data_IF_800996511266
#
_entry.id   IF_800996511266
#
_cell.length_a   1.000
_cell.length_b   1.000
_cell.length_c   1.000
_cell.angle_alpha   90.00
_cell.angle_beta   90.00
_cell.angle_gamma   90.00
#
_symmetry.space_group_name_H-M   'P 1'
#
loop_
_entity.id
_entity.type
_entity.pdbx_description
1 polymer ?
#
# COMPACT_ATOMS: atom_id res chain seq x y z
N UNK A 1 -30.94 7.87 -2.15
CA UNK A 1 -30.39 8.42 -0.69
C UNK A 1 -30.54 6.99 -0.27
N UNK A 2 -29.48 6.17 -0.23
CA UNK A 2 -28.91 5.04 0.14
C UNK A 2 -27.91 5.28 1.75
N UNK A 3 -28.76 5.04 2.93
CA UNK A 3 -28.05 5.49 4.15
C UNK A 3 -26.54 4.83 4.30
N UNK A 4 -25.59 5.21 3.34
CA UNK A 4 -24.30 4.54 3.72
C UNK A 4 -23.91 4.43 4.87
N UNK A 5 -24.08 2.99 5.39
CA UNK A 5 -23.14 3.20 6.71
C UNK A 5 -21.56 3.04 6.61
N UNK A 6 -21.43 3.82 7.41
CA UNK A 6 -19.78 4.77 7.72
C UNK A 6 -18.94 3.09 8.34
N UNK A 7 -18.06 2.44 7.97
CA UNK A 7 -17.30 1.77 8.37
C UNK A 7 -16.35 2.32 9.15
N UNK A 8 -15.85 2.64 10.59
CA UNK A 8 -14.59 2.53 10.97
C UNK A 8 -13.61 2.08 10.57
N UNK A 9 -12.40 2.61 9.55
CA UNK A 9 -11.30 2.02 9.48
C UNK A 9 -9.67 2.58 10.00
N UNK A 10 -8.75 1.54 10.19
CA UNK A 10 -7.75 2.06 10.64
C UNK A 10 -6.70 1.64 9.43
N UNK A 11 -6.34 2.85 9.30
CA UNK A 11 -5.20 3.47 8.15
C UNK A 11 -3.69 3.34 8.77
N UNK A 12 -2.71 2.49 8.08
CA UNK A 12 -1.27 3.40 8.80
C UNK A 12 -0.42 3.99 7.85
N UNK A 13 0.29 4.86 8.05
CA UNK A 13 1.36 5.93 7.11
C UNK A 13 2.00 6.36 7.73
N UNK A 14 3.19 5.87 6.98
CA UNK A 14 5.03 7.30 7.21
C UNK A 14 4.83 8.12 6.79
N UNK A 15 3.83 8.83 6.40
CA UNK A 15 4.20 9.38 5.39
C UNK A 15 4.35 9.52 3.98
N UNK A 16 4.94 8.52 3.34
CA UNK A 16 4.90 8.14 2.25
C UNK A 16 3.85 6.68 1.54
N UNK A 17 4.16 5.68 2.42
CA UNK A 17 3.08 4.36 2.27
C UNK A 17 2.30 4.60 2.85
N UNK A 18 0.68 4.16 2.54
CA UNK A 18 -0.28 4.16 3.02
C UNK A 18 -1.19 2.57 3.23
N UNK A 19 -1.24 2.02 4.12
CA UNK A 19 -1.69 1.05 3.83
C UNK A 19 -3.44 0.90 4.97
N UNK A 20 -4.27 0.09 4.19
CA UNK A 20 -5.31 0.19 4.95
C UNK A 20 -4.93 -1.15 6.09
N UNK A 21 -5.16 -1.37 7.30
CA UNK A 21 -5.02 -2.54 8.23
C UNK A 21 -6.27 -3.24 8.07
N UNK A 22 -7.42 -2.34 7.75
CA UNK A 22 -9.00 -3.00 8.26
C UNK A 22 -9.65 -2.36 9.25
N UNK A 23 -10.73 -2.71 9.87
CA UNK A 23 -12.03 -2.37 10.22
C UNK A 23 -11.72 -2.31 11.46
N UNK A 24 -12.18 -1.12 12.35
CA UNK A 24 -12.02 -0.92 14.05
C UNK A 24 -13.51 -1.87 14.38
N UNK A 25 -14.54 -1.46 13.83
CA UNK A 25 -16.31 -1.28 14.12
C UNK A 25 -16.51 -2.88 13.01
N UNK A 26 -17.85 -3.10 13.61
CA UNK A 26 -18.51 -3.74 12.68
C UNK A 26 -19.59 -2.94 12.18
N UNK A 27 -19.36 -3.73 10.98
CA UNK A 27 -20.25 -3.07 9.69
C UNK A 27 -21.99 -2.59 10.42
N UNK A 28 -22.54 -2.50 11.18
CA UNK A 28 -23.89 -2.12 11.67
C UNK A 28 -23.96 -0.59 12.53
N UNK A 29 -22.70 -0.45 12.96
CA UNK A 29 -22.35 0.71 13.77
C UNK A 29 -21.88 1.79 13.09
N UNK A 30 -22.80 2.72 13.05
CA UNK A 30 -22.46 4.41 12.55
C UNK A 30 -21.78 4.81 13.75
N UNK A 31 -20.65 5.09 12.96
CA UNK A 31 -19.40 6.13 14.11
C UNK A 31 -19.54 7.32 13.97
N UNK A 32 -19.30 8.39 14.80
CA UNK A 32 -19.59 9.83 14.76
C UNK A 32 -17.93 10.46 14.81
N UNK A 33 -17.43 9.88 16.00
CA UNK A 33 -15.98 10.26 16.05
C UNK A 33 -15.29 8.99 16.71
N UNK A 34 -14.20 9.15 16.92
CA UNK A 34 -13.27 7.75 17.58
C UNK A 34 -11.68 9.00 18.04
N UNK A 35 -11.36 7.87 18.73
CA UNK A 35 -10.17 8.12 19.47
C UNK A 35 -8.79 6.81 19.48
N UNK A 36 -7.41 7.05 19.36
CA UNK A 36 -6.77 5.79 18.79
C UNK A 36 -5.51 6.37 20.23
N UNK A 37 -5.89 5.03 20.73
CA UNK A 37 -4.87 4.96 22.26
C UNK A 37 -3.51 4.11 21.86
N UNK A 38 -2.20 4.65 21.49
CA UNK A 38 -1.68 3.21 21.56
C UNK A 38 -0.61 3.12 22.73
N UNK A 39 -0.25 2.40 23.72
CA UNK A 39 -0.27 2.22 25.23
C UNK A 39 1.42 1.25 24.80
N UNK A 40 2.62 1.90 25.17
CA UNK A 40 3.47 1.21 25.19
C UNK A 40 4.30 1.38 26.84
N UNK A 41 5.03 0.10 27.46
CA UNK A 41 5.19 0.80 28.78
C UNK A 41 6.47 -0.38 29.22
N UNK A 42 7.00 -0.22 30.12
CA UNK A 42 8.11 -1.35 30.81
C UNK A 42 7.90 -2.88 30.72
N UNK A 43 7.02 -3.00 31.01
CA UNK A 43 6.69 -4.79 31.24
C UNK A 43 6.61 -5.29 29.71
N UNK A 44 6.82 -4.62 28.24
CA UNK A 44 6.54 -5.18 27.09
C UNK A 44 5.13 -5.35 26.36
N UNK A 45 3.90 -4.54 26.96
CA UNK A 45 2.34 -4.98 26.89
C UNK A 45 2.37 -3.87 25.75
N UNK A 46 2.47 -4.18 24.55
CA UNK A 46 2.09 -3.52 23.54
C UNK A 46 0.55 -3.60 23.64
N UNK A 47 -0.60 -2.12 23.21
CA UNK A 47 -1.77 -2.80 23.38
C UNK A 47 -2.00 -1.50 22.72
N UNK A 48 -2.90 -1.32 21.67
CA UNK A 48 -3.84 -0.44 20.63
C UNK A 48 -5.02 -0.49 21.06
N UNK A 49 -5.78 0.49 21.26
CA UNK A 49 -6.99 0.68 21.61
C UNK A 49 -7.94 1.74 21.29
N UNK A 50 -9.13 1.32 20.14
CA UNK A 50 -9.85 2.42 19.95
C UNK A 50 -11.24 2.49 20.65
N UNK A 51 -11.23 3.95 21.24
CA UNK A 51 -12.40 4.30 21.84
C UNK A 51 -13.34 5.56 20.29
N UNK A 52 -14.98 4.68 20.23
CA UNK A 52 -15.67 5.63 19.51
C UNK A 52 -16.36 5.72 19.73
N UNK A 53 -17.77 6.53 19.42
CA UNK A 53 -18.74 7.09 19.50
C UNK A 53 -19.67 6.44 18.88
N UNK A 54 -20.79 5.50 19.19
CA UNK A 54 -21.46 5.00 18.03
C UNK A 54 -23.07 5.42 18.27
N UNK A 55 -23.48 5.68 17.43
CA UNK A 55 -24.73 6.31 16.57
C UNK A 55 -25.85 5.41 16.98
N UNK A 56 -27.48 6.01 17.13
CA UNK A 56 -28.40 4.72 17.37
C UNK A 56 -28.68 4.94 16.12
N UNK A 57 -29.59 3.99 15.87
CA UNK A 57 -30.62 3.65 14.60
C UNK A 57 -31.64 3.94 15.49
N UNK A 58 -32.89 4.52 14.79
CA UNK A 58 -33.97 4.89 15.31
C UNK A 58 -34.49 5.71 16.54
N UNK A 59 -34.78 6.89 15.83
CA UNK A 59 -36.00 7.72 16.42
C UNK A 59 -36.47 7.79 18.04
N UNK A 60 -35.21 7.66 18.93
CA UNK A 60 -35.73 7.71 20.18
C UNK A 60 -35.08 9.34 20.51
N UNK A 61 -35.16 10.20 20.31
CA UNK A 61 -35.16 11.83 20.93
C UNK A 61 -34.74 11.34 22.42
N UNK A 62 -33.77 11.83 23.29
CA UNK A 62 -32.68 11.74 24.36
C UNK A 62 -32.19 10.47 24.37
N UNK A 63 -31.58 10.10 24.16
CA UNK A 63 -30.25 9.29 25.37
C UNK A 63 -28.70 9.36 24.59
N UNK A 64 -27.73 9.51 25.43
CA UNK A 64 -26.75 9.80 25.68
C UNK A 64 -25.95 9.00 24.31
N UNK A 65 -24.95 9.41 23.66
CA UNK A 65 -24.25 8.87 22.62
C UNK A 65 -23.76 7.38 23.56
N UNK A 66 -23.22 6.20 23.17
CA UNK A 66 -22.91 5.16 23.82
C UNK A 66 -21.22 5.22 23.35
N UNK A 67 -20.28 5.10 24.17
CA UNK A 67 -19.05 4.99 24.00
C UNK A 67 -18.69 3.34 24.30
N UNK A 68 -17.86 3.02 22.91
CA UNK A 68 -17.63 1.53 22.85
C UNK A 68 -15.68 1.72 22.71
N UNK A 69 -15.16 1.04 23.76
CA UNK A 69 -13.77 0.64 23.56
C UNK A 69 -13.33 -1.05 23.00
N UNK A 70 -12.63 -0.86 22.38
CA UNK A 70 -12.16 -2.09 21.62
C UNK A 70 -10.54 -2.40 21.74
N UNK A 71 -10.48 -3.81 21.93
CA UNK A 71 -8.74 -3.98 22.09
C UNK A 71 -8.69 -3.95 20.39
N UNK A 72 -7.66 -3.82 19.97
CA UNK A 72 -7.14 -3.76 18.83
C UNK A 72 -6.32 -4.73 18.40
N UNK A 73 -5.69 -5.82 18.83
CA UNK A 73 -4.57 -6.98 19.05
C UNK A 73 -4.27 -7.23 18.08
N UNK A 74 -5.53 -8.20 16.82
CA UNK A 74 -5.15 -8.26 15.43
C UNK A 74 -4.38 -6.99 14.54
N UNK A 75 -5.63 -5.73 15.00
CA UNK A 75 -4.80 -4.78 13.76
C UNK A 75 -3.19 -4.65 14.22
N UNK A 76 -3.31 -4.68 15.73
CA UNK A 76 -1.48 -3.79 16.27
C UNK A 76 -0.48 -5.18 15.20
N UNK A 77 -1.16 -6.30 15.80
CA UNK A 77 0.22 -7.52 14.82
C UNK A 77 -0.17 -6.92 13.30
N UNK A 78 -0.87 -6.86 12.10
CA UNK A 78 -0.91 -6.48 11.51
C UNK A 78 -0.05 -5.23 10.93
N UNK A 79 0.00 -4.28 11.86
CA UNK A 79 0.78 -2.79 11.91
C UNK A 79 2.05 -3.21 11.95
N UNK A 80 2.68 -4.37 12.78
CA UNK A 80 3.97 -4.54 12.83
C UNK A 80 4.37 -5.63 11.74
N UNK A 81 3.55 -6.58 11.31
CA UNK A 81 3.64 -7.22 9.95
C UNK A 81 4.18 -5.70 9.02
N UNK A 82 3.50 -5.36 8.37
CA UNK A 82 3.49 -3.75 7.68
C UNK A 82 4.75 -3.43 7.43
N UNK A 83 5.17 -3.04 8.71
CA UNK A 83 6.72 -2.29 9.50
C UNK A 83 7.66 -3.08 9.01
N UNK A 84 7.68 -4.14 9.34
CA UNK A 84 8.33 -5.05 9.28
C UNK A 84 8.86 -5.31 7.81
N UNK A 85 7.52 -5.05 6.63
CA UNK A 85 7.27 -5.25 5.26
C UNK A 85 8.20 -4.65 4.56
N UNK A 86 7.71 -2.89 5.06
CA UNK A 86 8.50 -1.73 4.44
C UNK A 86 9.63 -1.95 4.59
N UNK A 87 10.26 -1.92 5.99
CA UNK A 87 11.80 -1.69 6.20
C UNK A 87 12.38 -2.99 5.51
N UNK A 88 11.75 -4.56 5.07
CA UNK A 88 12.58 -5.28 4.27
C UNK A 88 12.98 -4.56 3.24
N UNK A 89 12.11 -4.00 1.97
CA UNK A 89 11.74 -3.56 1.08
C UNK A 89 12.80 -2.38 0.80
N UNK A 90 12.79 -1.39 1.75
CA UNK A 90 13.69 -0.57 2.05
C UNK A 90 15.46 -1.14 1.95
N UNK A 91 15.59 -2.33 2.92
CA UNK A 91 16.73 -2.96 2.74
C UNK A 91 17.15 -3.91 1.17
N UNK A 92 15.53 -3.61 0.59
CA UNK A 92 16.50 -4.05 -1.44
C UNK A 92 16.42 -2.81 -1.62
N UNK A 93 15.97 -2.08 -1.93
CA UNK A 93 15.84 -0.82 -2.36
C UNK A 93 17.09 0.22 -2.74
N UNK A 94 17.56 -0.17 -0.99
CA UNK A 94 19.00 0.46 -0.49
C UNK A 94 19.86 -0.31 -1.29
N UNK A 95 19.93 -1.47 -1.64
CA UNK A 95 20.81 -2.47 -2.40
C UNK A 95 20.94 -1.80 -3.76
N UNK A 96 19.47 -1.60 -4.54
CA UNK A 96 19.98 -1.39 -6.03
C UNK A 96 20.40 -0.57 -6.39
N UNK A 97 21.05 0.61 -5.86
CA UNK A 97 21.57 1.76 -6.06
C UNK A 97 23.23 1.03 -5.31
N UNK A 98 23.60 0.18 -5.77
CA UNK A 98 25.60 -0.36 -5.68
C UNK A 98 26.34 0.56 -6.26
N UNK A 99 26.74 2.05 -5.66
CA UNK A 99 27.42 2.68 -6.87
C UNK A 99 28.55 1.30 -7.33
N UNK A 100 29.13 1.39 -8.64
CA UNK A 100 30.12 0.97 -8.59
C UNK A 100 31.50 0.98 -8.11
N UNK A 101 31.70 0.01 -7.43
CA UNK A 101 33.01 0.26 -6.27
C UNK A 101 34.37 -0.35 -7.93
N UNK A 102 34.27 0.91 -8.02
CA UNK A 102 35.37 1.15 -9.28
C UNK A 102 36.66 2.02 -7.79
N UNK A 103 37.34 1.45 -7.45
CA UNK A 103 38.55 1.84 -6.86
C UNK A 103 38.93 3.36 -6.86
N UNK A 104 38.52 4.39 -6.22
CA UNK A 104 38.42 5.62 -6.06
C UNK A 104 37.27 6.97 -6.63
N UNK A 105 36.34 6.44 -6.72
CA UNK A 105 34.88 7.08 -6.95
C UNK A 105 34.54 8.13 -5.37
N UNK A 106 34.40 9.45 -5.71
CA UNK A 106 34.11 9.90 -4.23
C UNK A 106 32.95 9.64 -3.43
N UNK A 107 32.87 9.68 -2.27
CA UNK A 107 32.82 9.12 -0.74
C UNK A 107 31.23 9.91 -1.11
N UNK A 108 30.70 10.60 -1.76
CA UNK A 108 29.74 11.40 -1.97
C UNK A 108 29.04 10.72 -2.98
N UNK A 109 28.54 9.54 -3.27
CA UNK A 109 27.39 9.31 -3.92
C UNK A 109 26.33 9.11 -3.75
N UNK A 110 25.93 9.65 -4.78
CA UNK A 110 23.84 10.04 -4.15
C UNK A 110 23.13 8.43 -3.65
N UNK A 111 24.20 7.43 -4.24
CA UNK A 111 23.53 5.98 -3.94
C UNK A 111 23.31 6.08 -2.14
N UNK A 112 23.75 6.81 -1.00
CA UNK A 112 23.48 6.54 0.47
C UNK A 112 21.88 6.29 0.83
N UNK A 113 21.86 4.49 1.20
CA UNK A 113 20.98 4.05 1.13
C UNK A 113 19.53 5.04 1.86
N UNK A 114 19.63 5.80 2.75
CA UNK A 114 18.68 6.99 3.26
C UNK A 114 17.93 7.55 2.12
N UNK A 115 19.11 7.87 1.02
CA UNK A 115 18.61 8.90 -0.29
C UNK A 115 17.69 8.31 -1.14
N UNK A 116 17.77 6.89 -1.35
CA UNK A 116 17.15 6.09 -2.51
C UNK A 116 15.57 5.63 -2.23
N UNK A 117 15.34 5.60 -0.89
CA UNK A 117 14.26 5.31 -0.43
C UNK A 117 13.08 6.75 0.31
N UNK A 118 14.01 7.59 0.10
CA UNK A 118 13.57 8.46 0.43
C UNK A 118 12.68 9.78 -0.34
N UNK A 119 11.14 9.35 0.11
CA UNK A 119 9.64 9.49 -1.21
C UNK A 119 9.56 8.39 -1.90
N UNK A 120 10.10 7.54 -1.85
CA UNK A 120 9.59 6.15 -2.33
C UNK A 120 8.11 5.66 -2.16
N UNK A 121 7.01 5.76 -3.00
CA UNK A 121 5.92 5.37 -1.67
C UNK A 121 5.24 4.02 -2.43
N UNK A 122 6.11 3.32 -3.38
CA UNK A 122 5.34 2.50 -4.34
C UNK A 122 6.77 1.79 -4.89
N UNK A 123 6.30 0.26 -5.29
CA UNK A 123 7.73 -0.39 -6.01
C UNK A 123 6.93 -1.82 -6.81
N UNK A 124 6.72 -2.06 -8.04
CA UNK A 124 6.57 -3.16 -8.63
C UNK A 124 7.94 -3.73 -8.98
N UNK A 125 8.00 -4.79 -8.48
CA UNK A 125 9.15 -6.04 -8.73
C UNK A 125 8.89 -7.50 -8.76
N UNK A 126 9.28 -8.17 -8.14
CA UNK A 126 8.73 -9.66 -8.24
C UNK A 126 7.34 -10.33 -8.44
N UNK A 127 7.09 -9.45 -7.09
CA UNK A 127 5.64 -9.93 -6.71
C UNK A 127 4.25 -9.97 -7.23
N UNK A 128 4.07 -10.95 -8.31
CA UNK A 128 3.05 -10.90 -9.31
C UNK A 128 2.26 -12.48 -8.88
N UNK A 129 0.72 -12.55 -8.78
CA UNK A 129 0.05 -13.58 -8.56
C UNK A 129 -1.21 -13.22 -9.93
N UNK A 130 -1.34 -14.35 -10.72
CA UNK A 130 -2.37 -13.95 -11.78
C UNK A 130 -2.49 -12.67 -12.70
N UNK A 131 -3.17 -11.85 -12.43
CA UNK A 131 -3.36 -10.28 -13.12
C UNK A 131 -2.44 -9.30 -12.12
N UNK A 132 -2.76 -9.72 -11.36
CA UNK A 132 -2.09 -8.37 -10.08
C UNK A 132 -0.63 -8.59 -9.86
N UNK A 133 0.14 -7.22 -10.41
CA UNK A 133 1.36 -7.35 -9.63
C UNK A 133 1.10 -6.26 -8.50
N UNK A 134 1.96 -6.99 -7.85
CA UNK A 134 1.40 -6.67 -6.00
C UNK A 134 2.99 -5.74 -5.96
N UNK A 135 2.14 -4.59 -5.50
CA UNK A 135 3.31 -3.24 -4.68
C UNK A 135 3.80 -3.91 -3.37
N UNK A 136 5.65 -4.40 -3.68
CA UNK A 136 5.93 -4.53 -2.59
C UNK A 136 6.02 -3.78 -1.10
N UNK A 137 5.75 -2.54 -1.34
CA UNK A 137 5.25 -1.49 0.01
C UNK A 137 3.59 -1.82 0.26
N UNK A 138 3.10 -3.04 -0.46
CA UNK A 138 1.50 -3.05 0.27
C UNK A 138 0.46 -2.09 0.00
N UNK A 139 1.56 -1.51 -0.72
CA UNK A 139 0.23 0.11 -1.05
C UNK A 139 -0.78 -0.45 -2.14
N UNK A 140 -0.73 0.47 -3.15
CA UNK A 140 -1.75 0.18 -4.55
C UNK A 140 -0.91 -1.04 -5.54
N UNK A 141 -2.13 -2.27 -5.83
CA UNK A 141 -1.52 -3.14 -7.02
C UNK A 141 -1.57 -2.37 -8.06
N UNK A 142 -0.67 -2.70 -9.03
CA UNK A 142 -0.95 -2.55 -10.45
C UNK A 142 -1.96 -4.07 -11.05
N UNK A 143 -2.90 -3.39 -11.68
CA UNK A 143 -3.71 -4.56 -12.53
C UNK A 143 -3.05 -4.67 -14.01
N UNK A 144 -2.48 -6.31 -14.34
CA UNK A 144 -2.09 -6.73 -15.49
C UNK A 144 -3.17 -7.31 -16.63
N UNK A 145 -3.45 -6.53 -18.10
CA UNK A 145 -4.34 -6.93 -18.47
C UNK A 145 -3.80 -7.66 -19.71
N UNK A 146 -4.68 -8.96 -20.13
CA UNK A 146 -4.26 -9.87 -20.98
C UNK A 146 -5.79 -10.35 -21.46
N UNK A 147 -5.70 -10.29 -22.98
CA UNK A 147 -6.46 -10.83 -23.89
C UNK A 147 -6.66 -12.14 -24.37
N UNK A 148 -7.78 -13.07 -23.72
CA UNK A 148 -7.41 -14.25 -23.66
C UNK A 148 -8.63 -14.84 -24.78
N UNK A 149 -8.93 -14.29 -25.82
CA UNK A 149 -9.56 -14.43 -26.77
C UNK A 149 -9.38 -14.47 -28.53
N UNK A 150 -8.13 -14.52 -28.71
CA UNK A 150 -7.85 -14.77 -30.12
C UNK A 150 -6.38 -15.50 -30.72
N UNK A 151 -6.18 -15.87 -32.17
CA UNK A 151 -4.52 -16.53 -32.90
C UNK A 151 -3.50 -15.88 -32.04
N UNK A 152 -3.67 -14.43 -31.03
CA UNK A 152 -2.48 -14.58 -30.87
C UNK A 152 -2.57 -14.09 -29.10
N UNK A 153 -2.51 -14.84 -28.53
CA UNK A 153 -3.19 -14.90 -27.24
C UNK A 153 -2.18 -13.49 -26.25
N UNK A 154 -2.44 -12.66 -25.86
CA UNK A 154 -1.26 -11.69 -25.16
C UNK A 154 -1.00 -12.66 -23.83
N UNK A 155 0.18 -12.56 -23.50
CA UNK A 155 0.44 -13.12 -22.39
C UNK A 155 0.89 -11.92 -21.64
N UNK A 156 1.27 -12.07 -20.21
CA UNK A 156 2.14 -11.43 -19.23
C UNK A 156 2.68 -12.48 -18.67
N UNK A 157 4.36 -12.26 -18.43
CA UNK A 157 4.73 -13.70 -17.66
C UNK A 157 5.88 -12.88 -16.66
N UNK A 158 6.01 -13.19 -15.57
CA UNK A 158 7.08 -12.86 -14.72
C UNK A 158 8.29 -12.94 -15.53
N UNK A 159 9.57 -12.22 -15.03
CA UNK A 159 10.75 -12.23 -15.68
C UNK A 159 11.53 -12.72 -13.85
N UNK A 160 12.27 -13.70 -14.47
CA UNK A 160 13.80 -13.92 -13.77
C UNK A 160 14.36 -12.26 -13.44
N UNK A 161 15.15 -12.61 -12.76
CA UNK A 161 16.25 -11.13 -12.63
C UNK A 161 16.84 -11.06 -13.94
N UNK A 162 16.47 -9.30 -14.45
CA UNK A 162 15.91 -8.30 -13.24
C UNK A 162 14.25 -8.65 -12.89
N UNK A 163 13.10 -8.93 -11.96
CA UNK A 163 12.04 -8.86 -11.52
C UNK A 163 11.25 -7.68 -12.55
N UNK A 164 10.43 -8.34 -12.88
CA UNK A 164 9.38 -7.41 -14.01
C UNK A 164 8.45 -8.41 -14.46
N UNK A 165 7.92 -7.68 -15.34
CA UNK A 165 6.72 -8.44 -16.29
C UNK A 165 6.81 -8.29 -17.42
N UNK A 166 6.68 -9.46 -18.30
CA UNK A 166 7.10 -9.13 -20.28
C UNK A 166 5.53 -9.00 -20.55
N UNK A 167 5.68 -8.39 -21.80
CA UNK A 167 3.96 -8.20 -22.24
C UNK A 167 4.49 -8.49 -23.53
N UNK A 168 3.66 -9.29 -23.94
CA UNK A 168 3.40 -10.08 -25.21
C UNK A 168 2.00 -9.65 -26.18
N UNK A 169 2.16 -9.92 -27.76
CA UNK A 169 0.34 -9.43 -28.26
C UNK A 169 0.10 -8.13 -28.05
N UNK A 170 -0.94 -7.82 -29.12
CA UNK A 170 -1.56 -7.20 -28.70
C UNK A 170 -2.48 -6.62 -27.73
N UNK A 171 -2.20 -4.96 -27.07
CA UNK A 171 -3.12 -5.16 -25.82
C UNK A 171 -2.95 -5.52 -24.85
N UNK A 172 -1.40 -6.06 -24.36
CA UNK A 172 -0.73 -6.34 -22.97
C UNK A 172 -0.31 -5.62 -22.61
N UNK A 173 -0.54 -4.97 -21.05
CA UNK A 173 0.11 -3.92 -20.44
C UNK A 173 -0.53 -3.96 -18.94
N UNK A 174 -0.04 -2.99 -18.14
CA UNK A 174 -0.36 -2.79 -16.68
C UNK A 174 -0.66 -1.56 -16.34
N UNK A 175 -2.28 -1.44 -15.71
CA UNK A 175 -2.46 -0.22 -14.74
C UNK A 175 -1.83 -0.38 -13.66
N UNK A 176 -1.44 0.94 -12.70
CA UNK A 176 -1.26 1.52 -11.49
C UNK A 176 -2.03 2.46 -11.08
N UNK A 177 -3.07 2.04 -10.72
CA UNK A 177 -4.25 3.37 -10.82
C UNK A 177 -3.97 4.39 -9.62
N UNK A 178 -4.56 5.45 -10.19
CA UNK A 178 -4.30 6.70 -9.51
C UNK A 178 -5.47 7.60 -8.76
N UNK A 179 -6.30 7.92 -9.62
CA UNK A 179 -7.73 8.07 -9.30
C UNK A 179 -8.66 7.15 -9.55
N UNK A 180 -8.67 5.88 -9.53
CA UNK A 180 -9.58 5.12 -10.12
C UNK A 180 -9.64 4.09 -8.50
N UNK A 181 -9.26 4.64 -7.37
CA UNK A 181 -9.14 4.29 -6.13
C UNK A 181 -10.52 4.25 -5.73
N UNK A 182 -11.01 5.31 -6.27
CA UNK A 182 -12.32 5.28 -5.50
C UNK A 182 -12.39 6.62 -4.53
N UNK A 183 -12.92 6.71 -3.24
CA UNK A 183 -12.90 7.18 -1.81
C UNK A 183 -11.67 7.88 -1.57
N UNK A 184 -10.99 6.47 -1.27
CA UNK A 184 -9.65 7.09 -0.62
C UNK A 184 -7.97 6.29 -1.60
N UNK A 185 -8.09 7.76 -2.29
CA UNK A 185 -7.21 7.81 -3.32
C UNK A 185 -5.40 8.23 -3.22
N UNK A 186 -4.79 7.30 -2.72
CA UNK A 186 -3.56 7.00 -1.92
C UNK A 186 -2.42 7.67 -2.88
N UNK A 187 -2.90 7.66 -3.94
CA UNK A 187 -1.59 8.32 -4.97
C UNK A 187 -2.35 9.51 -5.32
N UNK A 188 -3.31 10.24 -4.44
CA UNK A 188 -3.59 11.60 -5.09
C UNK A 188 -2.87 12.84 -5.27
N UNK A 189 -1.32 12.59 -4.53
CA UNK A 189 0.02 13.16 -4.64
C UNK A 189 0.48 13.04 -6.00
N UNK A 190 0.52 11.92 -6.95
CA UNK A 190 0.57 12.13 -7.79
C UNK A 190 0.60 13.29 -9.35
N UNK A 191 -0.74 13.95 -8.49
CA UNK A 191 -1.65 14.94 -9.31
C UNK A 191 -0.55 16.34 -9.41
N UNK A 192 0.09 16.76 -8.57
CA UNK A 192 1.07 17.71 -8.27
C UNK A 192 2.76 17.43 -8.37
N UNK A 193 3.22 16.55 -8.04
CA UNK A 193 4.78 16.15 -8.19
C UNK A 193 5.09 14.56 -7.70
N UNK A 194 5.35 13.88 -8.82
CA UNK A 194 5.77 12.18 -8.27
C UNK A 194 6.79 12.08 -10.18
N UNK A 195 7.96 11.01 -9.91
CA UNK A 195 8.78 10.34 -10.30
C UNK A 195 8.46 9.16 -10.76
N UNK A 196 8.19 8.44 -11.92
CA UNK A 196 8.38 7.65 -12.09
C UNK A 196 9.39 6.49 -12.99
N UNK A 197 9.76 5.44 -12.20
CA UNK A 197 11.60 4.75 -12.89
C UNK A 197 10.85 3.61 -13.40
N UNK A 198 11.36 2.94 -14.27
CA UNK A 198 11.32 2.10 -14.92
C UNK A 198 12.67 1.32 -15.61
N UNK A 199 12.73 0.15 -15.80
CA UNK A 199 14.01 -0.83 -16.62
C UNK A 199 12.66 -1.20 -17.53
N UNK A 200 13.35 -1.13 -19.21
CA UNK A 200 12.34 -1.71 -19.80
C UNK A 200 13.15 -2.21 -20.98
N UNK A 201 13.00 -3.25 -21.77
CA UNK A 201 13.40 -4.06 -22.63
C UNK A 201 12.68 -4.11 -24.05
N UNK A 202 13.23 -3.95 -25.13
CA UNK A 202 12.31 -3.42 -25.91
C UNK A 202 12.68 -5.27 -27.46
N UNK A 203 12.13 -5.82 -27.18
CA UNK A 203 11.99 -7.57 -27.55
C UNK A 203 11.60 -7.40 -29.03
N UNK A 204 11.23 -6.50 -29.77
CA UNK A 204 10.48 -6.69 -31.04
C UNK A 204 10.38 -5.00 -31.61
N UNK A 205 11.02 -4.44 -32.76
CA UNK A 205 10.41 -3.23 -33.59
C UNK A 205 9.19 -3.53 -33.85
N UNK A 206 8.83 -2.13 -32.87
CA UNK A 206 7.24 -1.62 -33.02
C UNK A 206 6.75 -1.96 -34.46
#
# INVERSE_FOLDING_TARGET
>A
NENEKGELHLWLTDNAHIVDIGPVATDEENVNASSLLYKSGDSNEEKLIALYEKKKSGGETQSSPGMVSVLLTQQLKRVKDVLATWKKVDDIVSKLCLSSTTEGAPTTSDCSAGKITAGLVGFLSGNFSETTWRDEYLGVNATVKKNDGGAKATSATVTGLPYGVKFTGLGAWAEWPVGQQGENQLYHFANYNFTLVATVSIHNVP
#
